data_IF_152321249149
#
_entry.id   IF_152321249149
#
_cell.length_a   1.000
_cell.length_b   1.000
_cell.length_c   1.000
_cell.angle_alpha   90.00
_cell.angle_beta   90.00
_cell.angle_gamma   90.00
#
_symmetry.space_group_name_H-M   'P 1'
#
loop_
_entity.id
_entity.type
_entity.pdbx_description
1 polymer ?
#
# COMPACT_ATOMS: atom_id res chain seq x y z
N UNK A 1 -1.07 22.51 10.59
CA UNK A 1 -0.95 20.92 11.06
C UNK A 1 -0.44 20.28 10.12
N UNK A 2 0.87 19.86 9.97
CA UNK A 2 1.42 18.75 8.64
C UNK A 2 0.63 17.78 8.30
N UNK A 3 -0.30 17.21 8.70
CA UNK A 3 -1.16 15.83 8.51
C UNK A 3 -2.13 16.48 7.59
N UNK A 4 -2.67 17.71 7.76
CA UNK A 4 -3.25 18.61 6.37
C UNK A 4 -3.07 19.06 5.22
N UNK A 5 -1.54 19.75 5.62
CA UNK A 5 -0.87 20.40 4.34
C UNK A 5 0.52 20.42 5.53
N UNK A 6 1.91 20.27 4.51
CA UNK A 6 1.76 19.64 3.21
C UNK A 6 1.48 17.97 3.06
N UNK A 7 0.91 17.40 4.50
CA UNK A 7 0.74 15.98 4.51
C UNK A 7 1.94 15.18 4.61
N UNK A 8 3.01 15.66 4.56
CA UNK A 8 4.40 15.05 5.14
C UNK A 8 5.60 15.80 5.89
N UNK A 9 6.31 15.27 6.79
CA UNK A 9 7.51 16.16 7.10
C UNK A 9 9.21 15.64 6.41
N UNK A 10 9.57 16.57 6.42
CA UNK A 10 11.17 16.46 5.98
C UNK A 10 11.92 16.33 7.39
N UNK A 11 13.00 15.81 6.89
CA UNK A 11 14.14 15.86 7.94
C UNK A 11 15.09 17.29 7.56
N UNK A 12 15.01 17.83 8.76
CA UNK A 12 15.81 19.42 9.01
C UNK A 12 17.00 19.21 9.76
N UNK A 13 17.54 17.75 9.94
CA UNK A 13 18.78 17.98 10.63
C UNK A 13 19.71 17.89 9.06
N UNK A 14 21.25 18.56 9.53
CA UNK A 14 22.21 18.09 8.76
C UNK A 14 22.79 16.79 9.10
N UNK A 15 22.83 16.66 7.47
CA UNK A 15 24.01 15.27 7.25
C UNK A 15 23.41 14.84 5.35
N UNK A 16 23.60 13.49 5.58
CA UNK A 16 23.10 12.78 4.01
C UNK A 16 21.30 12.81 3.78
N UNK A 17 20.76 12.54 5.08
CA UNK A 17 18.92 12.38 5.05
C UNK A 17 18.35 13.94 5.14
N UNK A 18 19.09 14.82 5.06
CA UNK A 18 18.59 16.32 4.78
C UNK A 18 17.46 16.53 3.89
N UNK A 19 16.47 16.55 4.30
CA UNK A 19 15.65 17.08 3.25
C UNK A 19 14.76 16.01 2.44
N UNK A 20 14.93 14.72 2.96
CA UNK A 20 14.26 13.49 2.67
C UNK A 20 13.03 13.77 3.73
N UNK A 21 11.99 13.03 3.15
CA UNK A 21 10.73 12.90 3.58
C UNK A 21 10.79 11.30 4.88
N UNK A 22 10.01 12.05 5.94
CA UNK A 22 10.56 11.12 7.35
C UNK A 22 8.98 10.58 8.02
N UNK A 23 8.30 11.55 7.69
CA UNK A 23 6.48 11.07 7.92
C UNK A 23 5.73 11.58 6.91
N UNK A 24 4.78 10.39 6.72
CA UNK A 24 3.09 10.91 5.59
C UNK A 24 2.17 11.02 6.22
N UNK A 25 1.42 11.90 6.07
CA UNK A 25 -0.20 11.77 6.91
C UNK A 25 -1.51 10.59 6.14
N UNK A 26 -2.12 10.09 6.15
CA UNK A 26 -3.02 9.19 6.18
C UNK A 26 -3.19 10.03 4.56
N UNK A 27 -4.08 11.44 4.73
CA UNK A 27 -4.35 11.87 3.07
C UNK A 27 -3.50 12.04 2.03
N UNK A 28 -2.28 12.04 2.59
CA UNK A 28 -1.39 11.60 1.55
C UNK A 28 -1.28 10.63 0.53
N UNK A 29 -0.76 9.39 1.96
CA UNK A 29 -0.88 7.98 1.50
C UNK A 29 -2.12 7.33 0.84
N UNK A 30 -3.41 7.97 0.75
CA UNK A 30 -4.70 7.64 0.18
C UNK A 30 -4.98 8.24 -0.93
N UNK A 31 -4.04 9.56 -1.34
CA UNK A 31 -4.21 10.31 -2.88
C UNK A 31 -4.09 9.43 -3.93
N UNK A 32 -3.67 7.90 -4.01
CA UNK A 32 -3.48 7.37 -4.98
C UNK A 32 -2.23 7.36 -5.69
N UNK A 33 -1.55 8.49 -5.21
CA UNK A 33 -0.09 8.20 -5.39
C UNK A 33 1.14 7.74 -4.53
N UNK A 34 2.32 6.62 -4.77
CA UNK A 34 2.59 5.56 -3.98
C UNK A 34 4.15 7.03 -3.45
N UNK A 35 4.06 6.92 -2.34
CA UNK A 35 4.95 7.76 -1.50
C UNK A 35 6.49 7.11 -2.11
N UNK A 36 7.28 7.68 -1.98
CA UNK A 36 8.63 7.33 -2.33
C UNK A 36 9.56 6.88 -0.98
N UNK A 37 9.82 5.94 -0.70
CA UNK A 37 10.39 5.77 0.77
C UNK A 37 11.67 5.84 0.56
N UNK A 38 12.34 5.13 -0.69
CA UNK A 38 13.89 4.91 -0.81
C UNK A 38 13.66 4.62 -2.71
N UNK A 39 14.64 5.06 -3.28
CA UNK A 39 14.66 4.84 -4.75
C UNK A 39 14.33 3.46 -5.55
N UNK A 40 13.99 2.83 -4.70
CA UNK A 40 13.40 1.10 -5.52
C UNK A 40 12.02 1.02 -4.42
N UNK A 41 12.16 1.87 -3.31
CA UNK A 41 10.69 1.35 -2.61
C UNK A 41 9.74 2.44 -2.32
N UNK A 42 8.26 2.40 -2.51
CA UNK A 42 7.34 2.73 -2.15
C UNK A 42 6.42 2.27 -1.15
N UNK A 43 5.42 3.22 -0.61
CA UNK A 43 4.13 3.06 -0.39
C UNK A 43 2.65 3.51 -0.22
N UNK A 44 1.81 3.11 -0.24
CA UNK A 44 0.97 3.58 -0.61
C UNK A 44 0.05 2.99 0.55
N UNK A 45 -1.59 3.39 0.73
CA UNK A 45 -2.75 2.77 1.16
C UNK A 45 -3.42 3.04 -0.12
N UNK A 46 -4.37 1.91 0.07
CA UNK A 46 -5.05 1.34 -1.41
C UNK A 46 -6.30 1.09 -0.57
N UNK A 47 -7.25 1.78 -1.03
CA UNK A 47 -8.95 1.82 -0.47
C UNK A 47 -9.66 1.10 -1.12
N UNK A 48 -9.85 -0.18 -0.79
CA UNK A 48 -11.12 -1.17 -1.38
C UNK A 48 -11.81 -0.91 -0.95
N UNK A 49 -13.38 -0.16 -1.86
CA UNK A 49 -14.73 0.10 -1.53
C UNK A 49 -15.61 -0.71 -0.87
N UNK A 50 -16.22 -0.93 -0.56
CA UNK A 50 -17.75 -1.97 -0.93
C UNK A 50 -18.14 -2.32 -1.73
N UNK A 51 -18.32 -3.79 -1.51
CA UNK A 51 -18.76 -4.85 -3.40
C UNK A 51 -18.31 -4.18 -4.13
N UNK A 52 -16.62 -3.54 -4.16
CA UNK A 52 -15.61 -3.26 -4.94
C UNK A 52 -14.54 -4.55 -5.01
N UNK A 53 -14.04 -4.11 -6.26
CA UNK A 53 -12.62 -5.46 -6.51
C UNK A 53 -11.18 -4.49 -6.90
N UNK A 54 -10.04 -4.63 -6.13
CA UNK A 54 -9.04 -4.21 -6.52
C UNK A 54 -8.06 -4.80 -7.72
N UNK A 55 -7.81 -4.23 -8.32
CA UNK A 55 -6.63 -5.27 -9.09
C UNK A 55 -5.66 -4.79 -8.83
N UNK A 56 -4.68 -6.07 -9.04
CA UNK A 56 -2.92 -5.66 -9.63
C UNK A 56 -3.04 -6.09 -10.69
N UNK A 57 -2.10 -5.48 -11.68
CA UNK A 57 -1.50 -6.35 -12.74
C UNK A 57 -0.56 -6.90 -12.62
N UNK A 58 0.04 -7.70 -13.80
CA UNK A 58 1.25 -8.33 -13.39
C UNK A 58 2.29 -6.79 -13.59
N UNK A 59 3.28 -6.96 -13.12
CA UNK A 59 4.34 -6.04 -12.75
C UNK A 59 5.61 -7.13 -12.24
N UNK A 60 6.78 -6.41 -13.04
CA UNK A 60 8.06 -7.01 -12.13
C UNK A 60 8.39 -5.76 -11.19
N UNK A 61 8.09 -6.36 -10.28
CA UNK A 61 7.85 -5.54 -9.02
C UNK A 61 7.22 -6.60 -7.78
N UNK A 62 8.32 -6.68 -6.44
CA UNK A 62 7.88 -7.52 -5.20
C UNK A 62 6.51 -6.38 -4.78
N UNK A 63 5.52 -6.71 -4.20
CA UNK A 63 4.53 -6.51 -3.76
C UNK A 63 4.16 -6.88 -1.91
N UNK A 64 4.51 -5.88 -0.75
CA UNK A 64 4.43 -6.65 0.45
C UNK A 64 2.91 -5.91 0.82
N UNK A 65 1.84 -6.58 1.11
CA UNK A 65 0.51 -5.72 1.36
C UNK A 65 0.09 -6.31 2.48
N UNK A 66 -0.15 -5.53 3.14
CA UNK A 66 -1.15 -5.60 4.80
C UNK A 66 -2.73 -5.50 5.10
N UNK A 67 -3.56 -5.76 5.31
CA UNK A 67 -4.88 -5.71 5.76
C UNK A 67 -4.67 -4.93 6.88
N UNK A 68 -4.61 -3.22 6.77
CA UNK A 68 -4.39 -2.19 8.16
C UNK A 68 -6.24 -1.79 8.27
N UNK A 69 -7.38 -2.28 7.60
CA UNK A 69 -8.45 -2.02 8.38
C UNK A 69 -9.29 -3.02 7.45
N UNK A 70 -10.61 -3.92 7.84
CA UNK A 70 -11.59 -4.70 7.09
C UNK A 70 -11.16 -6.26 6.96
N UNK A 71 -11.80 -6.64 6.33
CA UNK A 71 -11.55 -7.85 5.50
C UNK A 71 -11.19 -8.13 4.66
N UNK A 72 -9.97 -9.09 3.48
CA UNK A 72 -10.00 -8.77 2.53
C UNK A 72 -10.38 -10.56 1.81
N UNK A 73 -11.19 -10.76 0.63
CA UNK A 73 -10.87 -12.35 0.04
C UNK A 73 -9.95 -11.68 -0.95
N UNK A 74 -8.32 -12.27 -1.16
CA UNK A 74 -7.66 -12.27 -2.16
C UNK A 74 -7.02 -13.35 -3.03
N UNK A 75 -6.98 -13.33 -4.00
CA UNK A 75 -6.82 -14.51 -5.29
C UNK A 75 -5.48 -14.15 -5.53
N UNK A 76 -4.56 -14.88 -5.67
CA UNK A 76 -3.42 -14.66 -5.79
C UNK A 76 -2.71 -16.14 -7.29
N UNK A 77 -3.04 -16.00 -8.31
CA UNK A 77 -2.06 -16.87 -9.22
C UNK A 77 -3.65 -18.28 -8.76
N UNK A 78 -4.83 -17.31 -9.23
CA UNK A 78 -6.31 -18.44 -9.09
C UNK A 78 -6.04 -18.59 -7.22
N UNK A 79 -4.89 -18.97 -6.74
CA UNK A 79 -5.38 -19.32 -5.17
C UNK A 79 -6.28 -18.37 -4.04
N UNK A 80 -7.54 -18.45 -3.66
CA UNK A 80 -8.00 -17.60 -2.96
C UNK A 80 -7.92 -17.82 -1.39
N UNK A 81 -7.73 -16.55 -0.67
CA UNK A 81 -7.86 -16.72 0.47
C UNK A 81 -8.48 -15.25 1.01
N UNK A 82 -8.76 -15.71 2.99
CA UNK A 82 -9.56 -14.88 3.41
C UNK A 82 -8.50 -14.05 4.67
N UNK A 83 -8.23 -12.76 4.60
CA UNK A 83 -7.36 -12.23 5.44
C UNK A 83 -7.93 -11.23 6.34
N UNK A 84 -8.32 -11.14 7.03
CA UNK A 84 -8.40 -9.84 8.44
C UNK A 84 -7.50 -8.93 8.48
N UNK A 85 -7.38 -8.05 10.12
CA UNK A 85 -6.84 -7.00 9.73
C UNK A 85 -5.48 -7.75 10.33
N UNK A 86 -4.75 -6.99 10.33
CA UNK A 86 -3.42 -7.09 10.65
C UNK A 86 -2.86 -8.45 10.07
N UNK A 87 -3.44 -9.16 8.70
CA UNK A 87 -2.91 -9.99 7.92
C UNK A 87 -2.24 -9.81 7.26
N UNK A 88 -0.92 -10.17 6.00
CA UNK A 88 0.07 -9.89 5.37
C UNK A 88 -0.03 -10.81 4.39
N UNK A 89 0.25 -10.55 2.89
CA UNK A 89 0.46 -11.15 1.65
C UNK A 89 1.09 -11.09 1.06
N UNK A 90 2.04 -11.41 -0.25
CA UNK A 90 2.90 -11.36 -1.23
C UNK A 90 2.63 -11.57 -2.48
N UNK A 91 2.78 -10.32 -3.35
CA UNK A 91 2.83 -10.57 -4.30
C UNK A 91 4.28 -10.53 -5.78
N UNK A 92 4.55 -11.53 -5.61
CA UNK A 92 5.78 -11.80 -6.40
C UNK A 92 5.72 -11.63 -8.24
N UNK A 93 6.95 -11.03 -8.56
CA UNK A 93 6.72 -10.83 -9.78
C UNK A 93 6.36 -11.13 -10.64
N UNK A 94 5.10 -10.99 -11.44
CA UNK A 94 5.30 -11.75 -12.67
C UNK A 94 3.73 -12.41 -12.27
N UNK A 95 3.51 -12.27 -11.18
CA UNK A 95 1.89 -12.57 -10.54
C UNK A 95 0.77 -11.66 -10.34
N UNK A 96 -0.22 -12.35 -10.77
CA UNK A 96 -1.65 -11.52 -10.82
C UNK A 96 -2.19 -11.36 -9.24
N UNK A 97 -2.68 -10.38 -8.80
CA UNK A 97 -3.57 -10.42 -7.97
C UNK A 97 -5.13 -9.46 -7.53
N UNK A 98 -5.62 -10.20 -7.44
CA UNK A 98 -7.33 -9.88 -7.21
C UNK A 98 -7.37 -9.59 -5.62
N UNK A 99 -8.22 -8.38 -5.25
CA UNK A 99 -8.63 -8.56 -3.70
C UNK A 99 -10.16 -8.04 -3.58
N UNK A 100 -10.48 -8.47 -3.46
CA UNK A 100 -12.10 -8.14 -3.12
C UNK A 100 -12.86 -7.58 -1.89
N UNK A 101 -13.72 -6.45 -1.46
CA UNK A 101 -14.05 -6.60 -0.53
C UNK A 101 -15.51 -6.52 -0.10
N UNK A 102 -16.20 -7.77 0.49
CA UNK A 102 -17.28 -8.33 0.65
C UNK A 102 -17.96 -7.22 1.80
N UNK A 103 -17.03 -6.91 2.59
CA UNK A 103 -18.17 -6.11 3.43
C UNK A 103 -18.28 -4.65 3.13
N UNK A 104 -19.61 -4.39 4.66
CA UNK A 104 -19.93 -2.90 4.14
C UNK A 104 -19.16 -1.63 4.59
N UNK A 105 -17.35 -2.23 4.76
CA UNK A 105 -16.80 -0.66 5.12
C UNK A 105 -15.83 -1.08 4.41
N UNK A 106 -15.25 0.26 4.05
CA UNK A 106 -13.89 0.54 3.27
C UNK A 106 -12.66 -0.07 4.04
N UNK A 107 -12.11 -1.13 3.03
CA UNK A 107 -11.30 -2.15 3.42
C UNK A 107 -10.01 -1.08 2.86
N UNK A 108 -9.09 -1.06 3.63
CA UNK A 108 -7.94 -0.37 3.97
C UNK A 108 -6.71 -1.33 4.00
N UNK A 109 -5.63 -1.29 2.94
CA UNK A 109 -4.32 -1.92 2.56
C UNK A 109 -3.38 -1.21 2.33
N UNK A 110 -1.79 -1.81 2.99
CA UNK A 110 -1.11 -0.65 3.16
C UNK A 110 -0.04 -1.78 1.99
N UNK A 111 0.54 -1.36 1.11
CA UNK A 111 1.39 -1.44 0.25
C UNK A 111 2.44 -0.75 0.01
N UNK A 112 3.60 -1.75 -0.04
CA UNK A 112 4.96 -1.47 -0.19
C UNK A 112 5.33 -2.30 -1.36
N UNK A 113 5.88 -1.42 -1.93
CA UNK A 113 6.02 -1.64 -3.72
C UNK A 113 7.90 -1.92 -3.91
N UNK A 114 8.09 -2.81 -4.10
CA UNK A 114 9.80 -2.98 -4.53
C UNK A 114 10.05 -3.42 -5.73
N UNK A 115 11.15 -2.51 -6.36
CA UNK A 115 11.45 -2.87 -7.81
C UNK A 115 12.82 -3.06 -7.54
N UNK A 116 13.44 -3.79 -9.00
CA UNK A 116 14.41 -4.55 -8.54
C UNK A 116 14.79 -5.70 -8.27
N UNK A 117 13.86 -6.41 -7.60
CA UNK A 117 14.01 -7.71 -6.96
C UNK A 117 14.14 -8.94 -8.05
#
# INVERSE_FOLDING_TARGET
NWEVAPGRMKDTSSGTNAGLDIAFSSSYLTSGKPALVSNNITFNVITVKPGSTGHWHVENTLRVLSVANGKAEVTIDGKPYQLGCNCMFVVRPGKTCQVDNRLYTDLAIHCTTIKGF
#
